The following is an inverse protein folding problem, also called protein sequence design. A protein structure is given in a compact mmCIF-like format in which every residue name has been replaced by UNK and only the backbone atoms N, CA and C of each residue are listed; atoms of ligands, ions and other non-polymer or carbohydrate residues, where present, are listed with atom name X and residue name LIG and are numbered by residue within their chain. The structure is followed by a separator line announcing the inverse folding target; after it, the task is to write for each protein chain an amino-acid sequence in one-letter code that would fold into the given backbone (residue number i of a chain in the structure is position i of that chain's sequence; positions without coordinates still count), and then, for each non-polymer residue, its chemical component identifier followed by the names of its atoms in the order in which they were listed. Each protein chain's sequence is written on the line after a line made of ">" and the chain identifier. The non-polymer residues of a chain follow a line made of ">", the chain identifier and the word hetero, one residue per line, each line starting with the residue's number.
data_IF_546758122883
#
_entry.id   IF_546758122883
#
_cell.length_a   1.000
_cell.length_b   1.000
_cell.length_c   1.000
_cell.angle_alpha   90.00
_cell.angle_beta   90.00
_cell.angle_gamma   90.00
#
_symmetry.space_group_name_H-M   'P 1'
#
loop_
_entity.id
_entity.type
_entity.pdbx_description
1 polymer ?
#
# COMPACT_ATOMS: atom_id res chain seq x y z
N UNK A 1 8.09 -9.94 28.73
CA UNK A 1 8.59 -9.83 27.57
C UNK A 1 7.76 -7.96 27.66
N UNK A 2 8.63 -6.73 27.55
CA UNK A 2 8.03 -5.70 27.55
C UNK A 2 7.15 -5.47 26.10
N UNK A 3 5.96 -4.71 26.49
CA UNK A 3 4.88 -4.62 25.27
C UNK A 3 5.97 -3.54 23.95
N UNK A 4 5.64 -4.09 23.63
CA UNK A 4 5.75 -3.23 22.04
C UNK A 4 5.80 -1.85 22.02
N UNK A 5 6.68 -0.62 21.44
CA UNK A 5 6.53 0.72 21.73
C UNK A 5 6.01 1.43 20.44
N UNK A 6 4.63 2.02 20.29
CA UNK A 6 4.21 3.32 19.87
C UNK A 6 5.28 4.00 19.10
N UNK A 7 5.40 3.69 17.64
CA UNK A 7 6.74 4.60 16.40
C UNK A 7 6.37 6.15 16.69
N UNK A 8 5.25 6.54 17.01
CA UNK A 8 4.69 8.13 16.52
C UNK A 8 5.13 8.74 18.17
N UNK A 9 4.67 8.21 19.12
CA UNK A 9 4.83 8.86 20.51
C UNK A 9 5.73 8.09 21.63
N UNK A 10 6.44 7.13 21.31
CA UNK A 10 6.89 5.87 22.55
C UNK A 10 5.78 5.41 23.58
N UNK A 11 4.53 5.53 23.54
CA UNK A 11 3.50 5.18 24.88
C UNK A 11 3.82 3.32 24.35
N UNK A 12 3.42 2.52 25.22
CA UNK A 12 3.11 1.04 25.47
C UNK A 12 2.09 0.92 24.42
N UNK A 13 1.91 -0.13 23.84
CA UNK A 13 1.13 -0.96 22.81
C UNK A 13 0.71 -1.65 23.36
N UNK A 14 -1.04 -1.85 24.24
CA UNK A 14 -1.60 -2.95 24.82
C UNK A 14 -3.06 -3.15 23.86
N UNK A 15 -3.39 -2.49 23.45
CA UNK A 15 -4.69 -2.83 22.60
C UNK A 15 -4.28 -3.06 21.32
N UNK A 16 -5.13 -4.54 21.47
CA UNK A 16 -5.06 -5.14 19.81
C UNK A 16 -6.45 -4.35 19.04
N UNK A 17 -5.71 -4.18 17.36
CA UNK A 17 -6.77 -4.06 16.49
C UNK A 17 -6.93 -5.65 15.53
N UNK A 18 -5.76 -5.69 15.35
CA UNK A 18 -6.26 -7.27 14.85
C UNK A 18 -5.16 -8.11 15.18
N UNK A 19 -5.10 -9.44 15.48
CA UNK A 19 -4.26 -10.51 15.35
C UNK A 19 -4.39 -11.53 14.32
N UNK A 20 -3.28 -11.64 13.44
CA UNK A 20 -4.07 -12.56 12.21
C UNK A 20 -2.89 -13.49 12.17
N UNK A 21 -1.92 -14.25 13.15
CA UNK A 21 -1.58 -15.12 13.53
C UNK A 21 0.13 -14.96 13.29
N UNK A 22 0.28 -15.95 12.26
CA UNK A 22 1.62 -16.50 11.89
C UNK A 22 1.51 -15.56 10.32
N UNK A 23 2.35 -15.00 9.87
CA UNK A 23 2.79 -15.22 8.15
C UNK A 23 3.74 -15.04 7.92
N UNK A 24 4.78 -15.25 6.66
CA UNK A 24 5.77 -15.18 6.01
C UNK A 24 5.88 -13.27 5.54
N UNK A 25 6.53 -12.84 5.15
CA UNK A 25 7.23 -11.55 4.31
C UNK A 25 6.05 -11.77 3.14
N UNK A 26 5.19 -11.20 2.73
CA UNK A 26 4.01 -11.07 2.16
C UNK A 26 4.56 -11.30 0.56
N UNK A 27 5.65 -10.20 -0.13
CA UNK A 27 6.12 -10.20 -1.33
C UNK A 27 7.81 -11.35 -1.30
N UNK A 28 8.03 -12.36 -0.72
CA UNK A 28 8.87 -13.07 -0.28
C UNK A 28 8.22 -14.63 -1.41
N UNK A 29 8.19 -14.67 -2.47
CA UNK A 29 7.62 -15.59 -3.37
C UNK A 29 8.88 -16.96 -3.02
N UNK A 30 8.39 -17.62 -3.27
CA UNK A 30 9.49 -19.07 -3.03
C UNK A 30 9.82 -19.97 -4.85
N UNK A 31 11.34 -19.37 -5.19
CA UNK A 31 11.67 -19.67 -6.33
C UNK A 31 11.79 -21.82 -6.06
N UNK A 32 11.82 -22.08 -7.63
CA UNK A 32 11.90 -23.23 -7.66
C UNK A 32 13.17 -23.80 -6.63
N UNK A 33 14.37 -23.08 -6.57
CA UNK A 33 15.51 -23.85 -5.74
C UNK A 33 15.07 -23.55 -4.57
N UNK A 34 14.10 -22.77 -3.90
CA UNK A 34 13.69 -22.77 -2.54
C UNK A 34 12.98 -23.33 -2.30
N UNK A 35 11.90 -24.30 -2.96
CA UNK A 35 10.47 -24.80 -2.74
C UNK A 35 10.90 -26.46 -2.10
N UNK A 36 11.81 -26.79 -1.71
CA UNK A 36 11.91 -27.58 -0.67
C UNK A 36 12.60 -26.86 1.02
N UNK A 37 12.85 -26.03 0.97
CA UNK A 37 13.38 -25.45 1.93
C UNK A 37 11.89 -24.71 2.57
N UNK A 38 12.69 -24.23 4.02
CA UNK A 38 11.84 -24.10 5.31
C UNK A 38 11.41 -22.17 4.86
N UNK A 39 10.44 -21.90 5.54
CA UNK A 39 9.79 -20.12 5.56
C UNK A 39 9.91 -19.86 7.23
N UNK A 40 10.45 -18.75 7.36
CA UNK A 40 10.63 -17.74 8.14
C UNK A 40 8.81 -17.55 8.37
N UNK A 41 8.33 -17.56 9.88
CA UNK A 41 7.34 -17.07 9.81
C UNK A 41 7.37 -15.91 10.77
N UNK A 42 6.45 -14.80 10.53
CA UNK A 42 6.39 -13.58 12.02
C UNK A 42 5.20 -13.44 12.48
N UNK A 43 5.01 -12.70 13.75
CA UNK A 43 4.12 -12.74 14.21
C UNK A 43 3.28 -11.25 13.59
N UNK A 44 2.16 -12.11 12.87
CA UNK A 44 1.26 -10.13 12.65
C UNK A 44 -0.27 -9.85 13.36
N UNK A 45 0.75 -8.88 13.64
CA UNK A 45 -0.44 -8.43 15.16
C UNK A 45 -0.31 -6.95 14.93
N UNK A 46 -1.73 -6.30 14.68
CA UNK A 46 -1.63 -4.82 14.69
C UNK A 46 -2.25 -4.50 15.83
N UNK A 47 -2.00 -3.18 16.65
CA UNK A 47 -1.89 -2.49 17.46
C UNK A 47 -2.29 -1.52 17.05
N UNK A 48 -3.48 -0.69 18.22
CA UNK A 48 -3.69 0.74 17.66
C UNK A 48 -3.28 1.55 19.39
N UNK A 49 -2.41 2.82 19.39
CA UNK A 49 -1.72 3.12 20.30
C UNK A 49 -2.87 3.64 21.12
N UNK A 50 -2.86 3.58 22.37
CA UNK A 50 -3.72 4.47 22.78
C UNK A 50 -3.42 5.61 23.49
N UNK A 51 -2.69 6.37 23.26
CA UNK A 51 -2.00 7.72 23.36
C UNK A 51 -2.09 8.61 21.87
N UNK A 52 -1.96 8.07 20.91
CA UNK A 52 -1.86 8.75 19.66
C UNK A 52 -2.62 7.96 18.64
N UNK A 53 -3.12 6.79 18.49
CA UNK A 53 -4.31 6.38 17.95
C UNK A 53 -3.56 5.81 16.53
N UNK A 54 -2.29 5.93 16.42
CA UNK A 54 -1.59 5.44 15.27
C UNK A 54 -1.60 3.19 15.68
N UNK A 55 -2.05 3.28 14.49
CA UNK A 55 -2.15 1.85 14.14
C UNK A 55 -1.11 1.18 13.40
N UNK A 56 -0.45 -0.04 14.12
CA UNK A 56 0.62 0.09 13.82
C UNK A 56 0.61 -1.25 13.75
N UNK A 57 1.81 -2.13 12.87
CA UNK A 57 2.56 -3.66 13.23
C UNK A 57 3.90 -3.41 14.19
N UNK A 58 3.98 -4.38 14.64
CA UNK A 58 5.67 -4.44 15.76
C UNK A 58 6.44 -4.78 13.84
N UNK A 59 8.04 -3.92 14.39
CA UNK A 59 8.79 -3.90 13.57
C UNK A 59 9.63 -5.73 13.56
N UNK A 60 9.76 -6.60 12.41
CA UNK A 60 10.36 -7.51 12.74
C UNK A 60 12.12 -7.83 11.62
N UNK A 61 11.38 -6.90 10.51
CA UNK A 61 12.95 -7.15 9.63
C UNK A 61 13.33 -5.59 9.71
N UNK A 62 14.46 -5.68 8.80
CA UNK A 62 14.80 -4.49 8.51
C UNK A 62 14.71 -3.70 7.13
N UNK A 63 14.44 -2.24 6.98
CA UNK A 63 13.86 -1.63 5.60
C UNK A 63 15.04 -2.34 4.62
N UNK A 64 15.95 -2.85 4.90
CA UNK A 64 17.34 -3.13 3.72
C UNK A 64 16.82 -4.13 3.65
N UNK A 65 16.37 -4.73 4.29
CA UNK A 65 16.09 -6.90 3.94
C UNK A 65 14.77 -6.65 3.22
N UNK A 66 13.71 -5.55 3.16
CA UNK A 66 12.68 -5.58 2.82
C UNK A 66 12.64 -4.81 1.31
N UNK A 67 13.86 -3.71 1.34
CA UNK A 67 12.96 -2.61 0.47
C UNK A 67 14.29 -2.97 -0.56
N UNK A 68 15.45 -3.55 -0.60
CA UNK A 68 16.79 -3.64 -1.33
C UNK A 68 16.79 -3.60 -2.89
N UNK A 69 16.08 -4.89 -2.83
CA UNK A 69 15.86 -5.74 -3.97
C UNK A 69 14.30 -5.95 -3.92
N UNK A 70 13.51 -5.00 -4.87
CA UNK A 70 11.90 -4.73 -4.57
C UNK A 70 10.91 -5.71 -5.73
N UNK A 71 10.16 -6.23 -5.55
CA UNK A 71 9.70 -6.84 -6.36
C UNK A 71 8.40 -6.84 -7.12
N UNK A 72 8.24 -5.01 -6.69
CA UNK A 72 7.04 -4.65 -7.48
C UNK A 72 7.08 -3.08 -7.94
N UNK A 73 6.78 -3.27 -9.19
CA UNK A 73 7.13 -2.07 -10.32
C UNK A 73 5.39 -1.42 -10.53
N UNK A 74 5.36 0.14 -10.15
CA UNK A 74 4.38 0.22 -10.60
C UNK A 74 3.75 0.80 -11.84
N UNK A 75 5.03 0.78 -12.88
CA UNK A 75 4.20 0.91 -14.31
C UNK A 75 4.05 -0.69 -14.73
N UNK A 76 3.63 -1.25 -14.13
CA UNK A 76 2.55 -2.40 -15.01
C UNK A 76 1.44 -2.65 -14.54
N UNK A 77 0.97 -1.46 -13.59
CA UNK A 77 -0.64 -1.19 -14.02
C UNK A 77 -1.04 0.31 -14.48
N UNK A 78 -2.26 -0.54 -15.30
CA UNK A 78 -2.80 0.92 -16.39
C UNK A 78 -3.29 1.72 -15.54
N UNK A 79 -4.22 1.20 -14.56
CA UNK A 79 -5.27 2.26 -13.47
C UNK A 79 -4.01 3.00 -12.92
N UNK A 80 -2.89 3.19 -12.61
CA UNK A 80 -2.04 3.24 -11.71
C UNK A 80 -1.59 4.68 -12.33
N UNK A 81 -0.95 4.10 -13.63
CA UNK A 81 -0.26 4.85 -14.72
C UNK A 81 -1.30 6.40 -14.69
N UNK A 82 -2.92 5.82 -15.19
CA UNK A 82 -3.60 7.34 -15.48
C UNK A 82 -3.74 8.04 -14.03
N UNK A 83 -3.96 7.15 -13.02
CA UNK A 83 -4.03 8.11 -11.81
C UNK A 83 -2.75 9.09 -11.37
N UNK A 84 -1.44 8.67 -11.87
CA UNK A 84 -0.52 9.44 -11.76
C UNK A 84 -0.13 11.01 -12.92
N UNK A 85 -0.56 10.29 -14.24
CA UNK A 85 -1.16 11.60 -15.07
C UNK A 85 -1.68 12.37 -14.56
N UNK A 86 -3.15 11.90 -13.97
CA UNK A 86 -4.19 12.80 -13.72
C UNK A 86 -3.39 13.43 -12.54
N UNK A 87 -3.06 13.01 -11.39
CA UNK A 87 -2.26 13.47 -10.64
C UNK A 87 -1.17 14.99 -10.97
N UNK A 88 0.10 14.11 -12.16
CA UNK A 88 0.73 15.62 -12.58
C UNK A 88 -0.21 16.28 -13.15
N UNK A 89 -0.89 16.35 -13.82
CA UNK A 89 -1.54 17.32 -14.53
C UNK A 89 -2.40 18.65 -13.66
N UNK A 90 -2.85 17.85 -12.68
CA UNK A 90 -3.59 18.52 -11.24
C UNK A 90 -2.64 19.77 -10.66
N UNK A 91 -1.37 19.28 -10.59
CA UNK A 91 -0.23 19.57 -9.43
C UNK A 91 0.15 20.74 -10.19
N UNK A 92 0.39 20.45 -11.47
CA UNK A 92 0.84 21.63 -12.75
C UNK A 92 -0.46 22.64 -12.73
N UNK A 93 -1.29 22.41 -12.78
CA UNK A 93 -2.48 23.63 -12.66
C UNK A 93 -2.77 23.85 -11.52
N UNK A 94 -2.43 23.23 -10.52
CA UNK A 94 -3.09 23.70 -9.38
C UNK A 94 -1.82 24.46 -8.84
N UNK A 95 -0.84 24.33 -8.73
CA UNK A 95 0.64 25.49 -8.37
C UNK A 95 1.17 25.90 -9.11
N UNK A 96 0.73 25.93 -10.06
CA UNK A 96 1.24 26.71 -11.59
C UNK A 96 2.92 26.40 -11.92
N UNK A 97 3.08 24.99 -11.59
CA UNK A 97 4.57 24.19 -12.05
C UNK A 97 4.89 24.45 -13.18
N UNK A 98 6.23 24.55 -13.31
CA UNK A 98 6.90 24.99 -15.15
C UNK A 98 8.18 24.54 -14.78
N UNK A 99 9.16 25.22 -15.89
CA UNK A 99 10.62 24.71 -15.99
C UNK A 99 11.20 25.53 -15.28
N UNK A 100 10.89 26.16 -13.99
CA UNK A 100 11.31 26.78 -12.64
C UNK A 100 10.94 26.48 -11.72
N UNK A 101 10.28 25.49 -11.58
CA UNK A 101 9.68 24.64 -10.73
C UNK A 101 11.17 23.35 -10.14
N UNK A 102 10.97 22.91 -8.92
CA UNK A 102 11.33 21.66 -9.22
C UNK A 102 11.02 20.65 -7.74
N UNK A 103 10.44 19.41 -8.56
CA UNK A 103 9.82 17.95 -8.28
C UNK A 103 10.45 16.96 -7.60
N UNK A 104 10.09 16.49 -6.69
CA UNK A 104 10.80 15.64 -5.89
C UNK A 104 9.62 14.83 -5.20
N UNK A 105 10.08 13.32 -5.83
CA UNK A 105 8.83 12.21 -5.23
C UNK A 105 9.85 11.66 -4.45
N UNK A 106 9.60 10.86 -3.53
CA UNK A 106 10.30 10.15 -2.52
C UNK A 106 9.61 8.44 -2.61
N UNK A 107 10.40 7.45 -2.32
CA UNK A 107 9.89 5.97 -2.95
C UNK A 107 9.40 6.06 -4.32
N UNK A 108 10.25 6.39 -5.29
CA UNK A 108 9.44 6.93 -6.49
C UNK A 108 9.53 5.80 -7.54
N UNK A 109 10.38 5.20 -6.99
CA UNK A 109 9.95 3.26 -7.53
C UNK A 109 10.67 3.89 -9.16
N UNK A 110 10.26 3.15 -10.33
CA UNK A 110 10.13 2.82 -11.65
C UNK A 110 9.97 3.98 -12.19
N UNK A 111 9.35 5.72 -11.63
CA UNK A 111 10.26 6.91 -12.17
C UNK A 111 8.59 6.71 -12.70
N UNK A 112 7.48 6.00 -12.61
CA UNK A 112 6.14 5.98 -13.41
C UNK A 112 5.08 7.22 -13.07
N UNK A 113 5.64 8.04 -12.27
CA UNK A 113 4.95 9.65 -11.91
C UNK A 113 5.70 10.43 -12.47
N UNK A 114 7.15 10.86 -12.10
CA UNK A 114 7.92 11.81 -12.57
C UNK A 114 7.94 11.85 -14.13
N UNK A 115 8.24 10.63 -14.35
CA UNK A 115 7.80 10.22 -16.41
C UNK A 115 6.69 11.76 -16.80
N UNK A 116 5.77 11.79 -16.07
CA UNK A 116 4.84 12.50 -16.36
C UNK A 116 4.71 14.11 -16.38
N UNK A 117 5.83 14.54 -15.41
CA UNK A 117 6.42 15.71 -14.86
C UNK A 117 7.89 16.42 -16.08
N UNK A 118 8.87 14.79 -16.39
CA UNK A 118 9.60 15.20 -17.71
C UNK A 118 8.97 15.48 -18.92
N UNK A 119 8.10 15.01 -19.09
CA UNK A 119 7.08 15.36 -20.48
C UNK A 119 6.66 16.51 -20.64
N UNK A 120 6.37 17.04 -19.38
CA UNK A 120 5.81 18.73 -19.55
C UNK A 120 7.13 19.84 -19.15
N UNK A 121 8.24 19.27 -18.70
CA UNK A 121 9.74 20.20 -18.84
C UNK A 121 9.84 20.33 -17.43
N UNK A 122 9.25 20.04 -16.69
CA UNK A 122 9.13 20.22 -15.03
C UNK A 122 10.53 19.66 -14.66
N UNK A 123 11.34 20.19 -13.81
CA UNK A 123 12.28 19.57 -13.57
C UNK A 123 12.10 18.73 -12.14
N UNK A 124 12.48 17.81 -12.25
CA UNK A 124 12.43 16.61 -11.31
C UNK A 124 13.63 15.63 -10.36
N UNK A 125 13.20 15.23 -8.97
CA UNK A 125 14.46 14.04 -8.63
C UNK A 125 13.41 13.10 -8.22
N UNK A 126 13.93 11.90 -8.25
CA UNK A 126 13.51 10.77 -7.55
C UNK A 126 14.08 10.31 -6.54
N UNK A 127 13.77 10.00 -5.15
CA UNK A 127 14.61 9.43 -3.86
C UNK A 127 13.93 7.96 -3.75
N UNK A 128 14.91 6.44 -4.34
CA UNK A 128 14.62 5.26 -4.38
C UNK A 128 15.30 4.89 -3.68
N UNK A 129 15.56 3.69 -2.62
CA UNK A 129 16.55 2.62 -2.31
C UNK A 129 16.52 1.73 -3.01
N UNK A 130 15.82 0.89 -3.62
CA UNK A 130 15.63 -0.34 -4.20
C UNK A 130 16.36 0.20 -6.15
N UNK A 131 17.91 0.09 -6.22
CA UNK A 131 18.73 0.30 -6.88
C UNK A 131 18.18 -0.58 -8.35
N UNK A 132 17.53 -1.48 -8.31
CA UNK A 132 17.04 -2.79 -9.57
C UNK A 132 15.77 -1.74 -10.04
N UNK A 133 14.90 -1.32 -9.37
CA UNK A 133 14.01 -0.07 -9.24
C UNK A 133 14.46 1.16 -9.98
N UNK A 134 14.87 1.92 -9.31
CA UNK A 134 15.76 3.55 -9.83
C UNK A 134 16.35 3.01 -11.37
N UNK A 135 17.31 2.35 -11.58
CA UNK A 135 17.70 2.12 -12.95
C UNK A 135 16.59 2.12 -13.72
N UNK A 136 15.63 1.34 -13.87
CA UNK A 136 14.59 1.46 -15.26
C UNK A 136 13.59 2.86 -14.81
N UNK A 137 13.87 3.73 -13.53
CA UNK A 137 13.62 4.76 -13.86
C UNK A 137 14.66 6.14 -14.74
N UNK A 138 15.83 5.96 -14.46
CA UNK A 138 17.43 6.83 -15.04
C UNK A 138 16.62 6.15 -16.76
N UNK A 139 16.44 5.19 -16.92
CA UNK A 139 16.58 4.81 -18.32
C UNK A 139 15.42 5.21 -19.14
N UNK A 140 14.59 5.85 -18.32
CA UNK A 140 12.89 6.54 -18.63
C UNK A 140 13.17 7.79 -18.77
N UNK A 141 14.72 8.52 -18.57
CA UNK A 141 15.14 10.00 -18.04
C UNK A 141 14.51 10.60 -17.13
N UNK A 142 14.57 9.80 -15.77
CA UNK A 142 13.79 10.04 -14.71
C UNK A 142 15.44 10.66 -13.83
N UNK A 143 15.78 11.59 -13.50
CA UNK A 143 17.31 11.12 -12.36
C UNK A 143 16.37 10.67 -10.96
N UNK A 144 17.49 9.70 -10.65
CA UNK A 144 16.94 9.34 -9.41
C UNK A 144 18.08 8.93 -8.05
N UNK A 145 18.10 9.67 -7.14
CA UNK A 145 18.97 9.13 -6.27
C UNK A 145 18.88 7.98 -5.35
N UNK A 146 19.68 6.96 -5.21
CA UNK A 146 19.98 5.73 -4.62
C UNK A 146 19.49 6.17 -3.33
N UNK A 147 18.43 6.28 -2.43
CA UNK A 147 19.07 6.12 -0.53
C UNK A 147 17.48 6.19 -0.40
N UNK A 148 17.52 5.33 1.44
CA UNK A 148 16.61 6.18 2.21
C UNK A 148 16.12 7.59 2.21
N UNK A 149 15.24 7.88 2.56
CA UNK A 149 14.59 9.23 2.48
C UNK A 149 14.50 9.56 4.05
N UNK A 150 15.17 10.48 4.52
CA UNK A 150 15.04 10.90 5.90
C UNK A 150 15.74 12.26 6.02
N UNK A 151 15.79 13.08 7.56
CA UNK A 151 16.36 14.23 7.67
C UNK A 151 17.65 14.51 6.91
N UNK A 152 18.24 13.58 7.17
CA UNK A 152 20.00 13.77 6.43
C UNK A 152 20.26 13.70 5.13
N UNK A 153 19.05 12.55 4.48
CA UNK A 153 19.34 12.86 3.10
C UNK A 153 18.64 13.90 2.16
N UNK A 154 17.46 14.71 3.02
CA UNK A 154 17.05 15.60 2.37
C UNK A 154 17.95 16.79 2.53
N UNK A 155 18.60 17.04 3.83
CA UNK A 155 19.52 18.28 3.99
C UNK A 155 20.29 18.27 3.12
N UNK A 156 21.31 17.10 2.68
CA UNK A 156 22.34 16.77 1.44
C UNK A 156 21.48 17.35 0.61
N UNK A 157 20.39 16.86 -0.15
CA UNK A 157 19.70 16.97 -1.20
C UNK A 157 19.53 18.55 -1.28
N UNK A 158 18.75 19.02 -0.44
CA UNK A 158 18.61 20.76 0.13
C UNK A 158 19.89 21.41 -0.14
N UNK A 159 21.21 21.19 0.15
CA UNK A 159 21.99 21.78 -0.02
C UNK A 159 22.96 21.62 -1.45
N UNK A 160 22.36 20.97 -2.27
CA UNK A 160 23.09 20.64 -3.74
C UNK A 160 21.79 21.30 -4.48
N UNK A 161 20.42 22.16 -4.11
CA UNK A 161 20.11 22.47 -4.85
C UNK A 161 18.64 22.07 -5.24
N UNK A 162 18.31 20.96 -4.70
CA UNK A 162 17.11 20.71 -5.03
C UNK A 162 16.03 20.49 -3.76
N UNK A 163 15.83 21.86 -3.35
CA UNK A 163 14.71 21.95 -2.48
C UNK A 163 13.95 22.43 -3.65
N UNK A 164 12.09 21.77 -3.02
CA UNK A 164 11.50 21.37 -3.97
C UNK A 164 10.23 22.35 -4.02
N UNK A 165 9.48 22.21 -4.78
CA UNK A 165 8.12 23.39 -4.74
C UNK A 165 7.16 22.57 -4.62
N UNK A 166 7.23 20.74 -5.05
CA UNK A 166 6.67 19.75 -5.00
C UNK A 166 7.45 18.41 -4.14
N UNK A 167 6.63 18.03 -3.13
CA UNK A 167 7.04 17.08 -3.04
C UNK A 167 5.91 15.91 -3.29
N UNK A 168 6.17 14.69 -3.66
CA UNK A 168 5.11 13.69 -3.60
C UNK A 168 5.89 12.45 -2.77
N UNK A 169 5.13 11.58 -1.68
CA UNK A 169 4.93 10.40 -1.53
C UNK A 169 3.93 9.51 -1.57
N UNK A 170 3.50 8.91 -2.81
CA UNK A 170 2.90 8.00 -2.97
C UNK A 170 2.81 6.46 -2.41
N UNK A 171 1.74 6.20 -1.73
CA UNK A 171 2.11 4.52 -0.91
C UNK A 171 3.36 4.75 -0.16
N UNK A 172 4.13 5.17 0.25
CA UNK A 172 5.19 4.84 1.70
C UNK A 172 5.06 5.35 2.62
N UNK A 173 4.16 6.20 3.35
CA UNK A 173 4.38 6.67 4.57
C UNK A 173 3.79 5.54 6.05
N UNK A 174 3.19 4.45 5.22
CA UNK A 174 2.54 3.50 5.96
C UNK A 174 3.89 2.50 6.06
N UNK A 175 4.94 2.33 5.21
CA UNK A 175 6.08 1.60 5.04
C UNK A 175 7.52 2.16 5.70
N UNK A 176 7.60 3.27 6.23
CA UNK A 176 8.83 3.88 7.08
C UNK A 176 8.54 3.43 8.64
N UNK A 177 10.07 3.17 9.39
CA UNK A 177 9.63 2.37 10.28
C UNK A 177 9.76 3.82 11.14
N UNK A 178 10.72 4.79 11.07
CA UNK A 178 11.13 5.94 11.56
C UNK A 178 10.15 7.17 11.00
N UNK A 179 8.92 7.14 11.29
CA UNK A 179 8.15 8.32 10.68
C UNK A 179 8.20 9.49 11.09
N UNK A 180 8.91 9.75 12.34
CA UNK A 180 9.21 11.53 12.45
C UNK A 180 11.01 11.31 11.75
N UNK A 181 11.40 10.75 11.41
CA UNK A 181 12.91 11.43 10.48
C UNK A 181 12.22 11.11 9.13
N UNK A 182 11.38 10.35 8.67
CA UNK A 182 10.79 10.49 7.37
C UNK A 182 10.01 11.88 6.83
N UNK A 183 8.89 12.35 8.08
CA UNK A 183 8.34 13.43 8.17
C UNK A 183 9.51 14.61 8.51
N UNK A 184 10.38 14.90 9.44
CA UNK A 184 11.24 15.52 9.14
C UNK A 184 11.92 15.92 7.83
N UNK A 185 12.28 14.91 6.77
CA UNK A 185 13.15 14.87 5.68
C UNK A 185 11.88 15.91 4.90
N UNK A 186 10.64 16.01 5.29
CA UNK A 186 10.03 16.58 4.00
C UNK A 186 10.19 18.32 4.35
N UNK A 187 9.66 18.69 5.28
CA UNK A 187 10.25 19.82 6.29
C UNK A 187 11.55 20.54 5.81
N UNK A 188 13.06 19.69 5.74
CA UNK A 188 13.94 20.02 5.07
C UNK A 188 13.91 20.66 4.01
N UNK A 189 13.66 19.58 3.20
CA UNK A 189 13.85 19.67 1.49
C UNK A 189 12.35 20.73 0.78
N UNK A 190 11.39 21.08 1.83
CA UNK A 190 10.42 21.93 1.01
C UNK A 190 11.08 23.33 1.33
N UNK A 191 10.69 24.06 -0.47
CA UNK A 191 10.90 25.57 -0.25
C UNK A 191 9.48 26.19 0.62
N UNK A 192 9.99 27.21 1.16
CA UNK A 192 8.70 28.09 2.12
C UNK A 192 7.67 27.75 1.60
N UNK A 193 7.06 28.25 0.14
CA UNK A 193 5.95 28.12 0.02
C UNK A 193 5.54 26.89 -1.04
N UNK A 194 6.90 25.70 -0.84
CA UNK A 194 6.27 24.02 -1.19
C UNK A 194 5.32 23.60 -0.73
N UNK A 195 4.55 22.62 -1.20
CA UNK A 195 3.97 21.34 -1.08
C UNK A 195 4.24 20.43 -0.72
N UNK A 196 3.79 19.46 0.25
CA UNK A 196 4.66 17.73 0.26
C UNK A 196 3.01 17.20 -0.23
N UNK A 197 3.08 16.32 -0.75
CA UNK A 197 1.60 15.71 -1.03
C UNK A 197 1.93 14.02 -0.30
N UNK A 198 1.07 13.57 0.26
CA UNK A 198 1.35 11.71 0.79
C UNK A 198 -0.27 11.66 0.54
N UNK A 199 0.18 10.30 -0.18
CA UNK A 199 -1.03 9.50 -0.47
C UNK A 199 -0.83 7.85 0.35
N UNK A 200 -1.91 7.78 1.08
CA UNK A 200 -1.78 6.50 1.50
C UNK A 200 -3.56 6.07 2.03
N UNK A 201 -3.65 4.73 2.07
CA UNK A 201 -4.72 4.14 2.23
C UNK A 201 -5.34 4.16 3.49
N UNK A 202 -6.31 4.84 3.55
CA UNK A 202 -7.22 5.48 4.40
C UNK A 202 -7.77 4.25 5.58
N UNK A 203 -7.49 4.43 6.90
CA UNK A 203 -7.85 3.69 7.84
C UNK A 203 -9.60 3.52 8.15
N UNK A 204 -9.90 4.57 8.44
CA UNK A 204 -11.25 4.54 7.93
C UNK A 204 -11.95 3.36 7.36
N UNK A 205 -11.45 3.71 5.65
CA UNK A 205 -12.26 2.76 4.40
C UNK A 205 -11.86 1.02 5.03
N UNK A 206 -10.37 1.06 5.37
CA UNK A 206 -10.30 -0.38 5.61
C UNK A 206 -11.37 -0.80 6.88
N UNK A 207 -11.31 -0.02 8.40
CA UNK A 207 -12.13 -0.53 9.24
C UNK A 207 -13.87 -1.03 8.60
N UNK A 208 -14.17 0.34 7.79
CA UNK A 208 -15.89 0.02 7.09
C UNK A 208 -15.52 -1.07 6.35
N UNK A 209 -15.04 -1.52 5.41
CA UNK A 209 -14.61 -1.96 3.92
C UNK A 209 -13.31 -3.43 4.96
N UNK A 210 -13.33 -3.93 6.13
CA UNK A 210 -13.00 -4.75 6.29
C UNK A 210 -11.77 -5.42 5.26
N UNK A 211 -10.91 -4.41 5.46
CA UNK A 211 -10.07 -4.33 4.42
C UNK A 211 -8.75 -5.29 5.22
N UNK A 212 -8.73 -6.05 5.96
CA UNK A 212 -7.39 -6.83 6.58
C UNK A 212 -6.20 -7.14 5.93
N UNK A 213 -6.60 -7.41 4.88
CA UNK A 213 -5.60 -8.05 4.02
C UNK A 213 -4.80 -7.27 3.32
N UNK A 214 -5.08 -5.83 4.22
CA UNK A 214 -3.76 -4.82 3.86
C UNK A 214 -2.79 -4.56 4.95
N UNK A 215 -3.15 -5.93 5.75
CA UNK A 215 -1.85 -5.66 6.82
C UNK A 215 -1.20 -7.04 6.86
N UNK A 216 0.15 -6.42 6.09
CA UNK A 216 1.34 -7.61 6.23
C UNK A 216 2.84 -6.47 6.82
N UNK A 217 3.83 -7.32 7.20
CA UNK A 217 4.68 -6.65 7.30
C UNK A 217 5.92 -5.64 6.89
N UNK A 218 5.49 -5.23 5.84
CA UNK A 218 5.34 -4.45 4.99
C UNK A 218 4.73 -2.23 5.27
N UNK A 219 3.82 -3.10 5.52
CA UNK A 219 3.13 -2.19 6.14
C UNK A 219 2.70 -1.42 7.78
N UNK A 220 4.17 -1.36 8.17
CA UNK A 220 4.30 -0.43 9.21
C UNK A 220 3.18 -0.11 10.29
N UNK A 221 2.64 0.91 9.48
CA UNK A 221 1.78 2.13 10.02
C UNK A 221 0.07 2.01 9.24
N UNK A 222 -1.14 2.20 9.88
CA UNK A 222 -1.99 2.46 9.14
C UNK A 222 -2.94 3.94 9.82
N UNK A 223 -3.02 4.39 9.16
CA UNK A 223 -2.88 5.83 8.85
C UNK A 223 -4.47 6.77 8.50
N UNK A 224 -4.70 7.35 9.86
CA UNK A 224 -5.74 8.44 9.80
C UNK A 224 -5.30 9.51 9.53
N UNK A 225 -6.20 10.67 8.82
CA UNK A 225 -5.89 12.07 8.70
C UNK A 225 -5.30 12.95 9.95
N UNK A 226 -5.82 12.56 11.22
CA UNK A 226 -5.57 13.07 12.48
C UNK A 226 -4.12 12.63 13.03
N UNK A 227 -3.70 11.37 13.09
CA UNK A 227 -2.47 10.67 12.89
C UNK A 227 -1.80 11.57 12.70
N UNK A 228 -1.89 11.89 10.70
CA UNK A 228 -0.72 12.34 10.55
C UNK A 228 -0.60 14.09 10.51
N UNK A 229 -1.45 14.59 10.97
CA UNK A 229 -1.36 15.75 11.16
C UNK A 229 -0.60 15.96 12.09
N UNK A 230 -1.04 15.01 13.29
CA UNK A 230 -0.12 15.67 13.96
C UNK A 230 1.09 15.02 14.36
N UNK A 231 1.72 13.57 13.58
CA UNK A 231 2.82 13.78 13.04
C UNK A 231 3.90 14.84 12.36
N UNK A 232 2.74 15.92 11.38
CA UNK A 232 3.41 16.49 10.37
C UNK A 232 3.49 17.65 11.39
N UNK A 233 2.69 18.17 12.51
CA UNK A 233 2.89 19.31 13.16
C UNK A 233 3.97 19.30 14.12
N UNK A 234 4.48 17.85 14.54
CA UNK A 234 5.94 18.43 15.20
C UNK A 234 6.99 18.64 14.63
N UNK A 235 7.48 19.04 13.34
CA UNK A 235 8.13 18.47 12.24
C UNK A 235 8.37 20.27 11.56
N UNK A 236 6.86 20.98 12.04
CA UNK A 236 7.16 22.21 11.53
C UNK A 236 5.93 22.13 10.05
N UNK A 237 5.37 21.09 10.06
CA UNK A 237 4.27 21.24 8.85
C UNK A 237 2.90 21.00 9.41
N UNK A 238 2.05 21.99 8.65
CA UNK A 238 0.45 21.57 8.56
C UNK A 238 0.03 21.25 7.14
N UNK A 239 -1.32 20.65 7.23
CA UNK A 239 -1.99 19.56 6.45
C UNK A 239 -3.15 21.30 6.03
N UNK A 240 -3.07 21.23 4.87
CA UNK A 240 -4.18 22.62 4.30
C UNK A 240 -4.99 21.99 3.55
N UNK A 241 -5.42 21.05 2.98
CA UNK A 241 -5.97 20.32 2.20
C UNK A 241 -5.69 18.49 2.26
N UNK A 242 -7.04 17.94 1.66
CA UNK A 242 -7.03 16.76 1.53
C UNK A 242 -7.96 15.84 0.71
N UNK A 243 -7.56 14.94 -0.66
CA UNK A 243 -8.53 14.59 -0.98
C UNK A 243 -9.06 12.92 -0.92
N UNK A 244 -10.00 12.54 -1.04
CA UNK A 244 -10.23 11.58 -0.64
C UNK A 244 -10.47 10.53 -2.33
N UNK A 245 -9.40 9.40 -2.44
CA UNK A 245 -8.94 8.60 -3.63
C UNK A 245 -9.94 7.06 -3.43
N UNK A 246 -10.41 6.33 -4.35
CA UNK A 246 -11.05 5.20 -4.82
C UNK A 246 -9.27 3.98 -4.64
N UNK A 247 -8.33 4.79 -4.95
CA UNK A 247 -7.42 3.73 -5.09
C UNK A 247 -6.55 3.25 -3.83
N UNK A 248 -6.61 1.63 -4.22
CA UNK A 248 -6.10 0.90 -2.81
C UNK A 248 -7.11 0.58 -2.01
N UNK A 249 -8.47 0.64 -2.21
CA UNK A 249 -10.13 0.68 -1.46
C UNK A 249 -10.07 1.85 -1.00
N UNK A 250 -9.89 3.38 -1.11
CA UNK A 250 -10.07 4.25 -0.34
C UNK A 250 -8.54 4.56 0.29
N UNK A 251 -7.82 5.78 0.02
CA UNK A 251 -6.98 6.52 0.60
C UNK A 251 -7.33 8.14 0.55
N UNK A 252 -6.42 8.46 1.15
CA UNK A 252 -6.21 9.80 1.20
C UNK A 252 -5.20 10.51 0.54
N UNK A 253 -5.05 11.45 -0.14
CA UNK A 253 -4.46 12.70 -0.50
C UNK A 253 -3.76 13.49 -0.16
N UNK A 254 -2.85 13.74 1.62
CA UNK A 254 -3.21 14.97 2.36
C UNK A 254 -2.20 15.65 1.69
N UNK A 255 -1.89 17.07 1.96
CA UNK A 255 -1.55 18.50 1.20
C UNK A 255 -1.47 19.34 2.68
N UNK A 256 0.15 19.41 3.23
CA UNK A 256 0.88 19.76 3.73
C UNK A 256 2.18 21.23 3.07
N UNK A 257 2.20 21.91 3.87
CA UNK A 257 3.05 22.99 3.95
C UNK A 257 3.82 23.43 5.29
N UNK A 258 4.61 24.41 4.90
CA UNK A 258 5.34 25.12 5.92
C UNK A 258 4.15 25.93 7.07
N UNK A 259 4.60 25.92 8.09
CA UNK A 259 3.70 26.36 9.26
C UNK A 259 3.40 28.03 8.67
N UNK A 260 4.30 28.60 8.57
CA UNK A 260 4.36 29.94 8.14
C UNK A 260 3.66 30.06 6.22
N UNK A 261 3.38 28.96 5.61
CA UNK A 261 3.45 29.04 3.90
C UNK A 261 2.09 29.46 4.02
N UNK A 262 1.54 30.35 3.07
CA UNK A 262 0.33 30.68 2.58
C UNK A 262 -0.78 30.66 2.08
N UNK A 263 -0.69 28.78 1.97
CA UNK A 263 -1.89 27.83 1.87
C UNK A 263 -3.34 28.35 2.63
N UNK A 264 -4.27 27.95 2.40
CA UNK A 264 -5.08 28.55 3.36
C UNK A 264 -5.71 26.62 3.72
N UNK A 265 -6.04 26.56 4.69
CA UNK A 265 -6.95 25.25 4.97
C UNK A 265 -8.75 25.15 4.19
N UNK A 266 -8.59 24.25 3.75
CA UNK A 266 -10.06 23.65 2.89
C UNK A 266 -11.05 23.20 4.26
N UNK A 267 -12.29 23.37 3.01
CA UNK A 267 -13.43 22.61 3.63
C UNK A 267 -13.64 21.64 4.10
N UNK A 268 -12.46 21.07 3.02
CA UNK A 268 -12.49 19.21 2.55
C UNK A 268 -11.98 18.72 3.90
N UNK A 269 -10.60 19.25 4.37
CA UNK A 269 -9.92 18.98 5.91
C UNK A 269 -10.62 18.92 6.35
N UNK A 270 -11.51 20.18 7.17
CA UNK A 270 -12.56 20.28 8.10
C UNK A 270 -13.53 18.97 8.18
N UNK A 271 -14.09 18.73 6.25
CA UNK A 271 -15.30 17.43 6.34
C UNK A 271 -14.50 16.22 6.78
N UNK A 272 -13.02 16.18 6.55
CA UNK A 272 -12.27 14.55 6.79
C UNK A 272 -12.26 14.74 8.30
N UNK A 273 -11.65 15.39 8.67
CA UNK A 273 -11.14 15.50 9.95
C UNK A 273 -12.71 14.85 11.16
N UNK A 274 -13.70 15.72 10.66
CA UNK A 274 -14.87 15.74 11.57
C UNK A 274 -15.44 13.92 11.12
N UNK A 275 -15.64 13.62 9.84
CA UNK A 275 -16.00 12.12 9.84
C UNK A 275 -14.78 11.12 10.59
N UNK A 276 -13.49 11.41 10.52
CA UNK A 276 -13.21 10.51 11.88
C UNK A 276 -13.31 10.51 13.12
N UNK A 277 -13.80 11.95 13.59
CA UNK A 277 -14.05 12.25 14.85
C UNK A 277 -15.19 11.31 14.92
N UNK A 278 -16.36 11.44 14.18
CA UNK A 278 -17.87 10.40 13.78
C UNK A 278 -17.91 9.34 13.95
N UNK A 279 -16.39 8.80 13.37
CA UNK A 279 -16.37 7.82 13.17
C UNK A 279 -15.66 6.85 14.62
N UNK A 280 -15.06 7.81 15.35
CA UNK A 280 -14.68 7.18 16.81
C UNK A 280 -13.20 6.69 16.60
N UNK A 281 -12.57 7.50 15.65
CA UNK A 281 -10.82 6.72 15.30
C UNK A 281 -10.37 7.48 16.46
N UNK A 282 -10.40 8.41 17.07
CA UNK A 282 -9.81 8.97 18.76
C UNK A 282 -10.44 8.69 19.80
N UNK A 283 -10.79 7.23 20.54
CA UNK A 283 -11.63 6.98 21.20
C UNK A 283 -11.58 5.35 20.90
N UNK A 284 -11.59 4.34 22.48
CA UNK A 284 -11.69 2.73 22.13
C UNK A 284 -12.45 2.17 20.70
N UNK A 285 -13.65 2.53 20.82
CA UNK A 285 -14.80 2.25 20.06
C UNK A 285 -14.61 1.82 18.86
N UNK A 286 -14.00 2.66 17.91
CA UNK A 286 -14.11 3.13 16.77
C UNK A 286 -13.15 1.61 16.20
N UNK A 287 -12.61 0.98 17.34
CA UNK A 287 -11.66 -0.11 16.86
C UNK A 287 -12.82 -1.43 17.17
N UNK A 288 -13.68 -1.19 18.02
CA UNK A 288 -14.18 -2.25 18.33
C UNK A 288 -14.80 -3.03 17.34
N UNK A 289 -15.11 -4.04 17.59
CA UNK A 289 -15.43 -5.67 16.07
C UNK A 289 -14.83 -6.02 15.08
N UNK A 290 -13.72 -5.15 15.04
CA UNK A 290 -12.81 -5.30 13.49
C UNK A 290 -12.25 -6.36 13.31
N UNK A 291 -11.93 -7.36 14.56
CA UNK A 291 -11.04 -8.70 14.92
C UNK A 291 -12.07 -9.56 14.39
N UNK A 292 -13.18 -9.08 14.91
CA UNK A 292 -14.73 -10.40 14.59
C UNK A 292 -15.45 -10.15 13.03
N UNK A 293 -14.77 -9.26 12.86
CA UNK A 293 -15.36 -8.80 11.37
C UNK A 293 -14.64 -9.46 10.45
N UNK A 294 -13.63 -9.45 10.76
CA UNK A 294 -12.21 -10.48 9.80
C UNK A 294 -12.27 -11.84 10.17
N UNK A 295 -12.45 -12.58 11.03
CA UNK A 295 -13.09 -13.79 11.45
C UNK A 295 -14.31 -14.15 10.97
N UNK A 296 -15.19 -13.44 10.77
CA UNK A 296 -16.48 -13.67 9.79
C UNK A 296 -16.27 -13.82 8.34
N UNK A 297 -15.29 -12.96 8.19
CA UNK A 297 -14.85 -13.02 6.45
C UNK A 297 -13.92 -14.54 6.35
N UNK A 298 -13.52 -14.60 6.95
CA UNK A 298 -12.28 -15.99 7.28
C UNK A 298 -13.35 -17.55 7.10
N UNK A 299 -14.37 -17.22 7.85
CA UNK A 299 -15.22 -18.47 8.24
C UNK A 299 -15.93 -18.51 6.56
N UNK A 300 -16.94 -17.56 6.02
CA UNK A 300 -17.03 -17.29 5.17
C UNK A 300 -16.32 -17.83 3.83
N UNK A 301 -15.19 -17.32 4.02
CA UNK A 301 -14.07 -17.86 2.34
C UNK A 301 -13.85 -19.45 2.53
N UNK A 302 -14.08 -19.77 4.24
CA UNK A 302 -13.31 -21.51 4.15
C UNK A 302 -14.75 -22.13 3.73
N UNK A 303 -15.62 -21.94 4.15
CA UNK A 303 -16.86 -22.37 3.72
C UNK A 303 -17.01 -22.65 2.39
N UNK A 304 -17.32 -21.27 1.60
CA UNK A 304 -17.33 -21.25 0.20
C UNK A 304 -16.41 -22.42 -0.12
N UNK A 305 -14.86 -22.08 -0.24
CA UNK A 305 -14.04 -23.33 -0.62
C UNK A 305 -14.07 -24.90 -0.73
N UNK A 306 -14.57 -24.95 0.78
CA UNK A 306 -14.98 -25.75 1.14
C UNK A 306 -16.16 -26.52 0.29
N UNK A 307 -17.44 -26.20 0.33
CA UNK A 307 -18.36 -26.46 -0.50
C UNK A 307 -17.94 -26.70 -2.45
N UNK A 308 -17.48 -25.57 -3.11
CA UNK A 308 -16.45 -25.79 -4.26
C UNK A 308 -15.92 -26.62 -4.35
N UNK A 309 -15.21 -27.41 -3.27
CA UNK A 309 -14.64 -28.77 -3.42
C UNK A 309 -15.28 -29.58 -3.54
N UNK A 310 -16.39 -30.07 -2.27
CA UNK A 310 -16.99 -30.88 -2.13
C UNK A 310 -18.22 -31.25 -3.20
N UNK A 311 -18.36 -30.19 -4.00
CA UNK A 311 -19.13 -30.62 -5.07
C UNK A 311 -18.35 -30.51 -6.78
N UNK A 312 -17.00 -30.76 -6.48
CA UNK A 312 -16.07 -30.96 -7.53
C UNK A 312 -15.84 -29.81 -7.74
N UNK A 313 -15.90 -29.04 -7.59
CA UNK A 313 -15.83 -27.56 -8.87
C UNK A 313 -14.12 -27.38 -8.05
N UNK A 314 -13.75 -26.91 -9.30
CA UNK A 314 -11.80 -26.17 -9.61
C UNK A 314 -12.20 -24.65 -9.43
N UNK A 315 -11.68 -24.16 -8.20
CA UNK A 315 -11.10 -22.67 -7.94
C UNK A 315 -9.68 -22.83 -8.14
N UNK A 316 -9.72 -21.39 -9.07
CA UNK A 316 -8.15 -20.59 -9.04
C UNK A 316 -8.47 -19.42 -8.38
N UNK A 317 -7.03 -18.50 -8.34
CA UNK A 317 -7.39 -17.08 -7.97
C UNK A 317 -6.49 -16.63 -9.15
N UNK A 318 -6.63 -15.08 -8.66
CA UNK A 318 -6.37 -13.89 -9.52
C UNK A 318 -5.84 -13.03 -9.09
N UNK A 319 -4.09 -12.26 -9.03
CA UNK A 319 -3.71 -11.46 -8.95
C UNK A 319 -2.81 -11.77 -7.36
N UNK A 320 -1.77 -12.36 -7.73
CA UNK A 320 -0.23 -12.88 -6.66
C UNK A 320 0.14 -11.50 -5.91
N UNK A 321 -0.64 -10.51 -5.48
CA UNK A 321 -0.48 -9.64 -4.69
C UNK A 321 -0.36 -9.80 -3.28
N UNK A 322 0.89 -9.16 -2.40
CA UNK A 322 0.98 -8.72 -1.02
C UNK A 322 0.11 -9.51 0.50
N UNK A 323 -1.51 -8.75 -0.07
CA UNK A 323 -2.44 -8.47 0.49
C UNK A 323 -3.24 -10.10 -0.09
N UNK A 324 -3.23 -10.64 -0.95
CA UNK A 324 -3.57 -11.70 -1.05
C UNK A 324 -2.88 -12.89 -0.55
N UNK A 325 -1.78 -12.82 -0.57
CA UNK A 325 -1.03 -13.45 0.43
C UNK A 325 -1.51 -13.35 1.81
N UNK A 326 -1.40 -12.12 2.28
CA UNK A 326 -2.37 -12.01 3.70
C UNK A 326 -3.52 -13.09 3.62
N UNK A 327 -4.42 -12.60 2.95
CA UNK A 327 -5.74 -13.38 2.84
C UNK A 327 -5.74 -14.92 3.31
N UNK A 328 -5.03 -15.23 2.21
CA UNK A 328 -4.31 -16.80 2.12
C UNK A 328 -3.58 -17.44 3.32
N UNK A 329 -2.85 -16.55 4.00
CA UNK A 329 -2.63 -17.25 5.44
C UNK A 329 -2.89 -17.56 6.23
N UNK A 330 -3.68 -16.17 6.30
CA UNK A 330 -4.55 -15.85 7.72
C UNK A 330 -5.61 -16.86 7.30
N UNK A 331 -6.36 -17.30 6.59
CA UNK A 331 -7.46 -18.20 5.97
C UNK A 331 -6.99 -19.64 6.20
N UNK A 332 -5.71 -19.65 6.16
CA UNK A 332 -4.84 -21.36 6.32
C UNK A 332 -5.38 -22.15 5.03
N UNK A 333 -5.57 -20.98 3.65
CA UNK A 333 -6.24 -21.30 2.00
C UNK A 333 -4.71 -22.22 1.49
N UNK A 334 -4.82 -23.51 0.82
CA UNK A 334 -3.74 -24.08 0.49
C UNK A 334 -3.86 -24.32 -0.92
N UNK A 335 -2.98 -25.20 -1.92
CA UNK A 335 -3.31 -25.68 -3.35
C UNK A 335 -4.88 -26.68 -2.91
N UNK A 336 -4.82 -27.36 -2.36
CA UNK A 336 -6.17 -28.38 -1.74
C UNK A 336 -7.52 -27.85 -2.47
N UNK A 337 -7.56 -26.21 -1.70
CA UNK A 337 -8.76 -25.54 -1.87
C UNK A 337 -8.57 -24.30 -3.28
N UNK A 338 -7.01 -23.78 -3.35
CA UNK A 338 -7.34 -23.30 -4.42
C UNK A 338 -6.06 -23.45 -5.22
N UNK A 339 -6.07 -23.87 -6.65
CA UNK A 339 -5.18 -24.95 -7.66
C UNK A 339 -3.92 -23.77 -7.97
N UNK A 340 -4.50 -22.87 -8.32
CA UNK A 340 -3.22 -21.38 -9.09
C UNK A 340 -3.46 -20.02 -8.23
N UNK A 341 -2.76 -19.81 -8.80
CA UNK A 341 -2.80 -18.20 -8.88
C UNK A 341 -2.07 -17.27 -10.06
N UNK A 342 -3.39 -17.00 -11.23
CA UNK A 342 -2.63 -15.91 -12.43
C UNK A 342 -1.83 -14.87 -11.61
N UNK A 343 -0.86 -13.94 -12.28
CA UNK A 343 -0.66 -13.08 -11.78
C UNK A 343 0.29 -12.29 -13.37
N UNK A 344 0.03 -11.48 -13.86
CA UNK A 344 0.42 -11.00 -14.95
C UNK A 344 1.99 -10.67 -15.24
N UNK A 345 2.41 -10.02 -13.67
CA UNK A 345 4.25 -9.85 -13.51
C UNK A 345 4.50 -11.18 -13.80
N UNK A 346 5.57 -11.33 -15.32
CA UNK A 346 6.87 -12.48 -15.43
C UNK A 346 7.68 -12.91 -14.41
N UNK A 347 7.66 -12.50 -13.48
CA UNK A 347 8.89 -11.97 -12.37
C UNK A 347 8.00 -13.42 -11.36
N UNK A 348 6.72 -13.30 -11.27
CA UNK A 348 6.20 -14.02 -10.27
C UNK A 348 6.14 -14.84 -10.88
N UNK A 349 5.88 -15.50 -11.90
CA UNK A 349 5.42 -16.51 -13.00
C UNK A 349 6.43 -18.03 -12.36
N UNK A 350 5.89 -18.99 -12.49
CA UNK A 350 7.00 -20.22 -12.25
C UNK A 350 7.09 -20.51 -10.93
N UNK A 351 6.88 -19.11 -9.87
CA UNK A 351 6.87 -19.57 -8.46
C UNK A 351 5.77 -19.90 -7.32
N UNK A 352 5.83 -19.65 -6.10
CA UNK A 352 5.13 -20.40 -4.92
C UNK A 352 4.98 -19.17 -4.06
N UNK A 353 3.40 -18.63 -3.73
CA UNK A 353 2.85 -18.15 -3.01
C UNK A 353 4.07 -18.75 -1.44
N UNK A 354 4.22 -17.21 -0.91
CA UNK A 354 4.48 -17.60 0.81
C UNK A 354 3.51 -18.29 1.27
N UNK A 355 4.04 -18.93 1.99
CA UNK A 355 3.23 -19.88 3.00
C UNK A 355 2.09 -20.98 2.55
N UNK A 356 1.28 -20.14 1.75
CA UNK A 356 0.31 -21.00 1.26
C UNK A 356 0.91 -22.50 -0.06
N UNK A 357 2.09 -21.46 -0.46
CA UNK A 357 2.78 -22.30 -1.80
C UNK A 357 1.88 -22.99 -2.59
N UNK A 358 1.14 -21.91 -3.12
CA UNK A 358 -0.50 -22.15 -4.19
C UNK A 358 0.66 -21.51 -5.33
N UNK A 359 1.10 -22.32 -6.75
CA UNK A 359 1.64 -22.21 -7.57
C UNK A 359 0.96 -20.67 -8.16
N UNK A 360 2.33 -19.60 -8.78
CA UNK A 360 1.90 -19.08 -9.52
C UNK A 360 2.34 -18.88 -10.82
N UNK A 361 1.01 -18.61 -11.69
CA UNK A 361 0.90 -19.21 -13.44
C UNK A 361 0.18 -17.72 -14.05
N UNK A 362 0.80 -18.11 -15.61
CA UNK A 362 0.17 -16.62 -15.99
C UNK A 362 -1.36 -16.83 -16.80
N UNK A 363 -1.91 -15.60 -17.02
CA UNK A 363 -3.37 -15.88 -17.35
C UNK A 363 -3.77 -16.50 -17.96
N UNK A 364 -2.78 -16.99 -19.24
CA UNK A 364 -3.59 -17.86 -20.17
C UNK A 364 -3.37 -19.64 -19.76
N UNK A 365 -2.19 -19.47 -18.84
CA UNK A 365 -2.46 -20.80 -18.41
C UNK A 365 -3.43 -21.46 -17.11
N UNK A 366 -4.01 -20.44 -16.15
CA UNK A 366 -4.97 -20.36 -15.65
C UNK A 366 -6.29 -20.48 -16.51
N UNK A 367 -6.60 -19.64 -17.77
CA UNK A 367 -7.78 -20.03 -18.52
C UNK A 367 -7.68 -21.42 -19.03
N UNK A 368 -6.46 -21.93 -18.98
CA UNK A 368 -6.61 -23.81 -20.01
C UNK A 368 -6.75 -24.80 -19.53
N UNK A 369 -6.68 -24.32 -17.81
CA UNK A 369 -7.19 -24.94 -16.46
C UNK A 369 -8.75 -24.70 -16.50
N UNK A 370 -9.23 -24.34 -17.22
CA UNK A 370 -10.87 -23.72 -17.45
C UNK A 370 -11.70 -23.85 -15.36
N UNK A 371 -11.38 -22.80 -14.60
CA UNK A 371 -11.95 -23.14 -13.56
C UNK A 371 -13.13 -22.89 -13.29
N UNK A 372 -14.07 -23.66 -12.14
CA UNK A 372 -15.24 -23.33 -12.17
C UNK A 372 -15.64 -21.98 -11.31
N UNK A 373 -14.78 -21.09 -11.10
CA UNK A 373 -14.78 -19.86 -10.05
C UNK A 373 -12.99 -20.07 -10.03
N UNK A 374 -12.79 -17.92 -10.14
CA UNK A 374 -12.03 -17.43 -9.99
C UNK A 374 -11.89 -16.37 -8.77
N UNK A 375 -11.18 -16.94 -7.71
CA UNK A 375 -11.32 -16.02 -6.15
C UNK A 375 -10.30 -14.61 -6.67
N UNK A 376 -10.54 -13.16 -7.24
CA UNK A 376 -9.66 -12.20 -7.33
C UNK A 376 -9.74 -11.62 -5.79
N UNK A 377 -8.20 -11.80 -5.98
CA UNK A 377 -7.68 -11.74 -4.25
C UNK A 377 -7.76 -9.98 -4.44
N UNK A 378 -6.94 -9.32 -5.16
CA UNK A 378 -6.95 -7.67 -5.40
C UNK A 378 -8.10 -7.41 -5.77
N UNK A 379 -9.43 -7.54 -4.71
CA UNK A 379 -10.87 -7.66 -4.61
C UNK A 379 -10.85 -5.72 -5.28
N UNK A 380 -10.04 -4.79 -4.99
CA UNK A 380 -10.10 -3.27 -5.58
C UNK A 380 -10.09 -3.10 -6.76
N UNK A 381 -9.49 -4.19 -7.68
CA UNK A 381 -9.38 -4.71 -9.36
C UNK A 381 -10.21 -5.38 -9.97
N UNK A 382 -11.74 -5.66 -8.55
CA UNK A 382 -12.36 -6.41 -9.47
C UNK A 382 -12.72 -6.54 -11.16
N UNK A 383 -13.47 -5.13 -11.47
CA UNK A 383 -13.95 -4.63 -12.32
C UNK A 383 -13.14 -5.30 -13.66
N UNK A 384 -11.57 -4.41 -13.64
CA UNK A 384 -10.43 -4.82 -14.30
C UNK A 384 -10.36 -6.32 -14.66
N UNK A 385 -10.43 -6.70 -13.54
CA UNK A 385 -9.66 -8.62 -13.55
C UNK A 385 -10.79 -9.22 -13.94
N UNK A 386 -11.97 -9.10 -13.38
CA UNK A 386 -13.34 -9.98 -14.16
C UNK A 386 -13.68 -9.51 -15.66
N UNK A 387 -12.71 -8.03 -16.24
CA UNK A 387 -13.05 -7.43 -17.90
C UNK A 387 -12.16 -8.20 -18.34
N UNK A 388 -10.68 -8.32 -18.22
CA UNK A 388 -9.72 -9.31 -18.31
C UNK A 388 -9.80 -10.73 -18.39
N UNK A 389 -10.19 -11.05 -18.08
CA UNK A 389 -10.71 -12.37 -17.43
C UNK A 389 -12.35 -13.12 -18.43
N UNK A 390 -12.90 -12.04 -19.08
CA UNK A 390 -14.00 -12.22 -19.38
C UNK A 390 -14.08 -13.45 -20.31
N UNK A 391 -13.54 -13.96 -20.62
CA UNK A 391 -13.26 -15.62 -21.42
C UNK A 391 -13.64 -16.89 -20.59
N UNK A 392 -13.64 -16.47 -19.18
CA UNK A 392 -14.33 -17.49 -17.81
C UNK A 392 -15.53 -18.02 -17.64
N UNK A 393 -16.28 -16.63 -19.05
CA UNK A 393 -18.36 -16.84 -18.51
C UNK A 393 -18.49 -17.48 -19.64
N UNK A 394 -17.79 -18.01 -20.50
CA UNK A 394 -17.57 -18.58 -22.21
C UNK A 394 -17.98 -20.21 -21.37
N UNK A 395 -17.59 -20.84 -20.66
CA UNK A 395 -17.69 -22.11 -20.26
C UNK A 395 -18.62 -22.10 -18.67
N UNK A 396 -19.07 -21.32 -18.35
CA UNK A 396 -19.82 -20.97 -17.20
C UNK A 396 -19.37 -20.74 -16.01
N UNK A 397 -18.13 -20.28 -16.28
CA UNK A 397 -16.90 -20.12 -14.69
C UNK A 397 -17.63 -18.37 -14.25
N UNK A 398 -17.41 -18.72 -12.99
CA UNK A 398 -17.42 -17.35 -12.03
C UNK A 398 -16.52 -16.72 -12.01
N UNK A 399 -16.95 -15.27 -10.99
CA UNK A 399 -15.51 -15.06 -10.23
C UNK A 399 -16.13 -14.74 -9.02
N UNK A 400 -15.08 -14.30 -7.46
CA UNK A 400 -15.46 -14.19 -6.41
C UNK A 400 -14.82 -13.47 -6.18
N UNK A 401 -14.99 -12.51 -4.99
CA UNK A 401 -14.45 -11.87 -3.85
C UNK A 401 -14.49 -11.87 -2.51
N UNK A 402 -14.11 -12.06 -1.68
CA UNK A 402 -14.03 -12.47 -0.08
C UNK A 402 -13.93 -11.11 0.43
N UNK A 403 -13.63 -10.09 0.12
CA UNK A 403 -13.59 -8.58 0.85
C UNK A 403 -14.36 -7.37 0.44
N UNK A 404 -14.89 -6.48 0.33
CA UNK A 404 -15.28 -6.79 2.18
C UNK A 404 -16.44 -7.57 2.43
N UNK A 405 -16.74 -8.15 1.70
CA UNK A 405 -17.42 -9.97 1.90
C UNK A 405 -17.35 -10.85 0.82
N UNK A 406 -17.75 -11.82 1.20
CA UNK A 406 -17.98 -13.06 -0.18
C UNK A 406 -19.03 -12.90 -0.96
N UNK A 407 -18.71 -12.08 -1.93
CA UNK A 407 -19.59 -11.65 -3.14
C UNK A 407 -19.01 -13.30 -4.50
N UNK A 408 -20.00 -13.68 -5.29
CA UNK A 408 -19.89 -14.28 -6.37
C UNK A 408 -20.71 -14.19 -7.79
N UNK A 409 -19.90 -13.60 -8.74
CA UNK A 409 -20.69 -13.13 -9.80
C UNK A 409 -20.36 -13.44 -10.88
#
# INVERSE_FOLDING_TARGET
>A
MTAPTCRACGAALTRTFCDLGLSPLANSYVTPERRHRGETFHPLHAYVCDACWLVQLEAFESPEAIFSDYAYFSGFSAGWLRHAESYVAAMIARFGLSAESKVVEVASNDGYLLQYFVARSVPVLGVEPAANVARVAVERGVPTEIAFFGRETARRLAAAGHKADLTAANNVLAHVPDIHDFAAGFAEILKPEGVATFEFPHLLRMIEQRQFDTIYHEHFSYLSLGVVIGILRQHGLRVFDVEEWPTHGGSLRVFACHEAAAHAPTPELERVVLSEWGAHLFDPSGYAGFGRAVADIKCAALRFLIEERAAGRTVCAYGAAAKGNTFLNYCGIKPELVRAVADRSPHKQGTWLPGSRIPVVSPDELLAMRPDTVLILPWNLEDEIAGEMAAIREWGGRFAVAIPELTVF
#
